data_IF_130739077481
#
_entry.id   IF_130739077481
#
_cell.length_a   1.000
_cell.length_b   1.000
_cell.length_c   1.000
_cell.angle_alpha   90.00
_cell.angle_beta   90.00
_cell.angle_gamma   90.00
#
_symmetry.space_group_name_H-M   'P 1'
#
loop_
_entity.id
_entity.type
_entity.pdbx_description
1 polymer ?
#
# COMPACT_ATOMS: atom_id res chain seq x y z
N UNK A 1 8.60 22.89 44.48
CA UNK A 1 9.14 21.59 43.90
C UNK A 1 9.16 21.65 42.34
N UNK A 2 10.07 21.77 41.86
CA UNK A 2 10.31 21.25 40.45
C UNK A 2 9.77 20.81 39.92
N UNK A 3 8.54 20.21 38.97
CA UNK A 3 8.19 19.09 38.94
C UNK A 3 8.57 18.53 37.53
N UNK A 4 9.17 17.15 37.96
CA UNK A 4 9.58 16.62 36.51
C UNK A 4 8.94 16.82 35.40
N UNK A 5 9.12 18.02 34.64
CA UNK A 5 8.67 17.89 33.44
C UNK A 5 8.91 16.43 32.22
N UNK A 6 8.51 15.83 31.97
CA UNK A 6 8.69 14.65 30.68
C UNK A 6 8.39 15.44 30.06
N UNK A 7 9.54 16.24 29.36
CA UNK A 7 8.79 17.53 27.84
C UNK A 7 9.49 15.84 27.24
N UNK A 8 8.76 15.74 26.32
CA UNK A 8 8.89 14.64 25.60
C UNK A 8 8.58 15.33 23.86
N UNK A 9 9.85 15.51 23.46
CA UNK A 9 10.10 16.51 21.91
C UNK A 9 10.33 15.53 21.04
N UNK A 10 10.01 15.16 19.73
CA UNK A 10 10.43 14.76 18.49
C UNK A 10 10.69 16.22 17.54
N UNK A 11 11.51 15.92 16.83
CA UNK A 11 11.52 16.67 15.68
C UNK A 11 10.87 16.01 13.81
N UNK A 12 9.91 16.64 13.65
CA UNK A 12 9.51 16.15 12.62
C UNK A 12 10.98 16.92 11.35
N UNK A 13 10.66 16.37 10.37
CA UNK A 13 12.03 17.17 9.36
C UNK A 13 10.77 17.91 8.74
N UNK A 14 11.31 19.03 8.24
CA UNK A 14 10.56 19.88 6.93
C UNK A 14 10.06 19.08 5.89
N UNK A 15 10.64 18.05 5.50
CA UNK A 15 10.52 17.07 4.36
C UNK A 15 9.45 16.35 4.86
N UNK A 16 8.53 16.18 6.32
CA UNK A 16 7.31 15.09 6.31
C UNK A 16 6.47 16.01 5.78
N UNK A 17 6.57 16.55 4.42
CA UNK A 17 5.49 16.56 3.20
C UNK A 17 4.77 15.41 3.35
N UNK A 18 3.54 15.26 3.43
CA UNK A 18 2.60 14.12 3.02
C UNK A 18 2.82 13.82 1.54
N UNK A 19 3.06 12.50 1.02
CA UNK A 19 2.90 12.31 -0.22
C UNK A 19 2.26 10.92 -0.43
N UNK A 20 1.56 11.13 -1.75
CA UNK A 20 0.72 10.56 -2.26
C UNK A 20 1.55 9.70 -3.24
N UNK A 21 1.67 8.28 -2.86
CA UNK A 21 2.27 6.75 -3.93
C UNK A 21 1.00 6.64 -5.13
N UNK A 22 1.45 7.09 -6.43
CA UNK A 22 1.40 6.39 -7.60
C UNK A 22 0.74 4.96 -7.71
N UNK A 23 -0.96 4.47 -7.65
CA UNK A 23 -0.75 3.09 -7.97
C UNK A 23 -0.43 2.34 -9.31
N UNK A 24 0.07 3.17 -10.10
CA UNK A 24 0.07 2.80 -11.85
C UNK A 24 1.26 1.75 -11.25
N UNK A 25 0.93 0.20 -11.27
CA UNK A 25 1.91 -0.64 -11.87
C UNK A 25 3.23 -0.39 -12.78
N UNK A 26 3.14 0.56 -13.84
CA UNK A 26 3.88 0.92 -14.44
C UNK A 26 4.73 1.98 -14.32
N UNK A 27 4.39 2.88 -13.01
CA UNK A 27 5.18 4.35 -13.10
C UNK A 27 6.15 4.45 -12.88
N UNK A 28 7.38 4.96 -13.50
CA UNK A 28 8.84 4.65 -13.15
C UNK A 28 9.02 5.87 -11.76
N UNK A 29 8.52 7.12 -11.45
CA UNK A 29 8.38 8.06 -10.75
C UNK A 29 6.67 7.72 -9.59
N UNK A 30 6.18 7.07 -8.65
CA UNK A 30 5.41 6.69 -8.24
C UNK A 30 4.99 7.89 -6.86
N UNK A 31 6.02 8.70 -6.47
CA UNK A 31 6.36 9.37 -5.45
C UNK A 31 5.77 10.81 -5.71
N UNK A 32 4.46 11.40 -5.30
CA UNK A 32 3.98 12.48 -5.64
C UNK A 32 3.61 13.51 -4.38
N UNK A 33 3.69 14.67 -4.32
CA UNK A 33 3.25 15.89 -3.09
C UNK A 33 1.99 15.71 -3.16
N UNK A 34 1.25 15.35 -1.69
CA UNK A 34 -0.21 15.22 -1.36
C UNK A 34 -1.00 16.32 -2.44
N UNK A 35 -0.55 17.53 -2.49
CA UNK A 35 -1.68 18.28 -3.01
C UNK A 35 -1.87 18.17 -4.80
N UNK A 36 -1.87 17.24 -5.40
CA UNK A 36 -1.76 16.47 -6.64
C UNK A 36 -3.22 15.65 -7.08
N UNK A 37 -3.89 16.01 -8.12
CA UNK A 37 -5.00 14.92 -8.34
C UNK A 37 -4.48 14.41 -9.40
N UNK A 38 -3.41 13.91 -10.03
CA UNK A 38 -2.72 13.07 -10.88
C UNK A 38 -1.07 13.22 -10.78
N UNK A 39 -0.98 12.25 -11.07
CA UNK A 39 0.73 12.07 -10.62
C UNK A 39 1.74 12.65 -12.04
N UNK A 40 2.58 13.19 -11.28
CA UNK A 40 3.58 14.00 -12.33
C UNK A 40 3.97 13.19 -13.36
N UNK A 41 4.41 11.77 -13.02
CA UNK A 41 5.31 11.12 -14.13
C UNK A 41 4.18 10.30 -15.24
N UNK A 42 3.39 9.56 -14.59
CA UNK A 42 2.41 8.84 -15.63
C UNK A 42 1.06 9.51 -16.03
N UNK A 43 0.52 10.93 -15.21
CA UNK A 43 -0.87 11.10 -15.54
C UNK A 43 -1.96 10.49 -14.95
N UNK A 44 -1.81 9.25 -13.98
CA UNK A 44 -2.76 9.06 -13.42
C UNK A 44 -3.28 9.42 -12.82
N UNK A 45 -4.24 9.34 -11.60
CA UNK A 45 -5.48 9.68 -11.26
C UNK A 45 -4.61 9.34 -9.45
N UNK A 46 -4.61 10.04 -8.83
CA UNK A 46 -4.06 10.16 -7.15
C UNK A 46 -5.04 9.38 -6.62
N UNK A 47 -4.97 8.31 -5.56
CA UNK A 47 -5.79 7.84 -4.85
C UNK A 47 -4.80 8.36 -3.66
N UNK A 48 -5.88 9.20 -2.71
CA UNK A 48 -5.79 9.55 -1.18
C UNK A 48 -5.43 8.19 -0.33
N UNK A 49 -6.44 7.50 -0.22
CA UNK A 49 -6.66 6.13 0.78
C UNK A 49 -7.67 5.21 -0.44
N UNK A 50 -6.78 4.24 -0.45
CA UNK A 50 -7.21 3.08 -1.19
C UNK A 50 -8.25 2.55 -0.29
N UNK A 51 -9.31 2.19 -1.32
CA UNK A 51 -10.87 1.74 -0.47
C UNK A 51 -10.87 2.65 0.96
N UNK A 52 -10.86 3.68 0.87
CA UNK A 52 -10.90 4.88 1.92
C UNK A 52 -10.69 4.35 3.17
N UNK A 53 -9.22 3.63 3.21
CA UNK A 53 -8.42 2.86 4.43
C UNK A 53 -7.22 2.79 4.40
N UNK A 54 -6.64 2.62 3.40
CA UNK A 54 -5.19 2.22 3.09
C UNK A 54 -4.32 3.61 2.53
N UNK A 55 -3.49 4.67 3.13
CA UNK A 55 -2.76 5.35 2.65
C UNK A 55 -1.53 4.63 1.69
N UNK A 56 -1.10 4.42 0.61
CA UNK A 56 -0.24 3.85 -0.13
C UNK A 56 1.32 4.72 0.23
N UNK A 57 2.01 4.14 1.01
CA UNK A 57 3.39 5.52 1.15
C UNK A 57 4.45 4.90 0.04
N UNK A 58 4.85 3.60 -0.55
CA UNK A 58 5.82 3.46 -1.29
C UNK A 58 5.57 2.27 -1.72
N UNK A 59 6.59 2.12 -3.30
CA UNK A 59 6.33 0.86 -3.79
C UNK A 59 7.75 0.37 -2.65
N UNK A 60 7.12 -1.11 -2.07
CA UNK A 60 8.38 -2.11 -2.20
C UNK A 60 8.99 -3.25 -3.03
N UNK A 61 8.07 -3.32 -3.76
CA UNK A 61 8.90 -4.33 -4.90
C UNK A 61 7.73 -4.89 -5.63
N UNK A 62 8.24 -5.90 -6.63
CA UNK A 62 7.59 -6.21 -7.91
C UNK A 62 7.97 -7.61 -8.43
N UNK A 63 6.17 -8.19 -8.51
CA UNK A 63 6.89 -10.16 -8.77
C UNK A 63 6.06 -9.72 -10.42
N UNK A 64 6.03 -11.33 -10.75
CA UNK A 64 5.46 -11.28 -12.29
C UNK A 64 4.40 -10.51 -12.50
N UNK A 65 3.13 -11.14 -11.62
CA UNK A 65 2.03 -10.45 -11.77
C UNK A 65 1.43 -9.54 -10.58
N UNK A 66 2.65 -8.73 -9.39
CA UNK A 66 2.06 -8.24 -8.19
C UNK A 66 2.92 -6.81 -8.29
N UNK A 67 2.24 -6.00 -7.81
CA UNK A 67 3.10 -5.35 -6.92
C UNK A 67 3.15 -4.99 -5.47
N UNK A 68 3.99 -4.74 -4.83
CA UNK A 68 4.04 -4.81 -3.06
C UNK A 68 4.22 -3.11 -2.78
N UNK A 69 3.10 -2.82 -1.63
CA UNK A 69 3.62 -1.37 -0.94
C UNK A 69 3.58 -1.80 0.01
N UNK A 70 4.29 -0.37 0.85
CA UNK A 70 4.26 -0.30 2.42
C UNK A 70 3.03 0.62 2.00
N UNK A 71 2.49 0.44 3.05
CA UNK A 71 0.91 1.40 3.14
C UNK A 71 0.78 1.74 5.15
N UNK A 72 0.35 2.49 4.94
CA UNK A 72 -0.68 2.92 6.64
C UNK A 72 -1.68 2.29 6.09
N UNK A 73 -2.30 1.97 7.40
CA UNK A 73 -3.91 1.13 8.11
C UNK A 73 -4.48 2.54 8.89
N UNK A 74 -5.55 3.27 8.41
CA UNK A 74 -5.67 4.44 9.01
C UNK A 74 -7.31 4.30 9.54
N UNK A 75 -7.55 2.68 9.33
CA UNK A 75 -8.77 2.64 10.49
C UNK A 75 -8.32 1.62 11.92
N UNK A 76 -6.71 1.56 12.05
CA UNK A 76 -5.70 0.87 13.07
C UNK A 76 -4.93 1.81 13.71
N UNK A 77 -4.97 3.01 13.82
CA UNK A 77 -3.77 4.26 14.05
C UNK A 77 -3.03 4.22 13.51
N UNK A 78 -2.96 4.21 12.03
CA UNK A 78 -2.18 4.28 10.94
C UNK A 78 -1.04 3.12 10.85
N UNK A 79 -1.16 2.22 11.63
CA UNK A 79 -0.15 0.71 12.11
C UNK A 79 0.09 0.41 10.46
N UNK A 80 1.39 0.60 10.35
CA UNK A 80 2.21 -0.09 8.88
C UNK A 80 1.84 -1.38 8.35
N UNK A 81 1.58 -1.69 7.35
CA UNK A 81 1.11 -2.69 6.62
C UNK A 81 1.79 -2.85 5.21
N UNK A 82 1.50 -3.90 4.60
CA UNK A 82 1.57 -4.20 3.19
C UNK A 82 0.55 -4.16 2.37
N UNK A 83 0.36 -3.82 0.72
CA UNK A 83 -0.81 -3.83 0.47
C UNK A 83 -0.13 -4.56 -1.14
N UNK A 84 -0.81 -5.83 -1.03
CA UNK A 84 -0.40 -5.88 -2.62
C UNK A 84 -1.33 -6.02 -3.85
N UNK A 85 -0.83 -5.53 -4.86
CA UNK A 85 -1.63 -5.17 -6.10
C UNK A 85 -1.42 -6.12 -6.86
N UNK A 86 -2.55 -6.69 -7.31
CA UNK A 86 -2.77 -8.37 -8.58
C UNK A 86 -2.20 -6.96 -10.05
N UNK A 87 -1.53 -7.53 -10.96
CA UNK A 87 -0.94 -7.14 -12.01
C UNK A 87 -1.35 -7.38 -13.18
N UNK A 88 -2.51 -7.36 -14.28
CA UNK A 88 -2.56 -8.44 -14.91
C UNK A 88 -2.27 -7.36 -16.69
N UNK A 89 -1.33 -7.80 -16.50
CA UNK A 89 -0.77 -7.71 -17.86
C UNK A 89 -0.86 -8.53 -19.14
N UNK A 90 -2.13 -10.11 -18.91
CA UNK A 90 -1.79 -10.77 -19.62
C UNK A 90 -3.55 -10.12 -20.77
N UNK A 91 -2.75 -11.13 -21.94
CA UNK A 91 -4.00 -10.70 -22.93
C UNK A 91 -5.19 -11.50 -23.47
N UNK A 92 -5.35 -12.22 -22.51
CA UNK A 92 -6.30 -13.04 -22.58
C UNK A 92 -7.04 -13.42 -21.65
N UNK A 93 -8.07 -13.54 -21.57
CA UNK A 93 -9.78 -13.38 -20.07
C UNK A 93 -9.12 -15.09 -19.82
N UNK A 94 -8.78 -16.03 -20.00
CA UNK A 94 -7.82 -17.05 -19.38
C UNK A 94 -6.75 -17.17 -18.33
N UNK A 95 -5.53 -16.50 -19.65
CA UNK A 95 -4.25 -15.83 -18.46
C UNK A 95 -4.82 -14.96 -17.04
N UNK A 96 -6.11 -13.75 -17.71
CA UNK A 96 -5.78 -13.34 -16.38
C UNK A 96 -6.82 -13.81 -15.07
N UNK A 97 -8.09 -14.67 -15.35
CA UNK A 97 -8.57 -15.41 -14.64
C UNK A 97 -7.61 -16.42 -13.87
N UNK A 98 -6.36 -16.81 -14.52
CA UNK A 98 -5.15 -17.58 -13.91
C UNK A 98 -4.77 -17.27 -12.71
N UNK A 99 -4.68 -15.85 -13.76
CA UNK A 99 -3.39 -14.70 -12.37
C UNK A 99 -4.40 -14.28 -10.74
N UNK A 100 -5.73 -14.23 -11.63
CA UNK A 100 -6.41 -13.63 -9.97
C UNK A 100 -6.56 -14.76 -9.22
N UNK A 101 -6.64 -15.95 -10.18
CA UNK A 101 -7.11 -17.46 -9.24
C UNK A 101 -5.87 -17.81 -8.66
N UNK A 102 -4.69 -16.93 -8.37
CA UNK A 102 -3.20 -17.87 -7.95
C UNK A 102 -2.77 -16.79 -7.28
N UNK A 103 -3.38 -15.12 -7.42
CA UNK A 103 -3.54 -14.06 -6.51
C UNK A 103 -4.36 -14.48 -4.98
N UNK A 104 -5.57 -14.74 -5.25
CA UNK A 104 -6.18 -14.70 -4.35
C UNK A 104 -5.98 -16.21 -3.30
N UNK A 105 -5.43 -16.96 -4.17
CA UNK A 105 -4.78 -18.46 -3.24
C UNK A 105 -3.83 -18.01 -2.69
N UNK A 106 -2.66 -17.29 -2.87
CA UNK A 106 -1.77 -17.02 -2.44
C UNK A 106 -1.97 -15.94 -0.83
N UNK A 107 -3.48 -15.18 -0.98
CA UNK A 107 -4.61 -14.41 0.05
C UNK A 107 -4.72 -15.64 1.38
N UNK A 108 -5.24 -16.36 0.52
CA UNK A 108 -5.90 -17.39 1.54
C UNK A 108 -4.81 -18.28 2.37
N UNK A 109 -3.96 -18.70 1.41
CA UNK A 109 -2.92 -19.50 2.14
C UNK A 109 -2.07 -18.45 3.57
N UNK A 110 -2.00 -16.77 3.16
CA UNK A 110 -1.38 -15.85 4.20
C UNK A 110 -3.11 -16.04 5.22
N UNK A 111 -3.60 -16.25 4.89
CA UNK A 111 -4.97 -16.13 5.88
C UNK A 111 -4.53 -17.35 6.88
N UNK A 112 -4.65 -18.64 6.47
CA UNK A 112 -4.39 -19.35 6.98
C UNK A 112 -3.34 -19.66 7.94
N UNK A 113 -2.07 -19.32 8.14
CA UNK A 113 -1.15 -18.82 8.87
C UNK A 113 -1.20 -17.62 9.98
N UNK A 114 -2.51 -17.03 9.72
CA UNK A 114 -2.78 -16.02 10.74
C UNK A 114 -2.26 -16.71 12.37
N UNK A 115 -2.14 -15.54 13.43
CA UNK A 115 -1.75 -15.57 14.17
C UNK A 115 -0.14 -16.21 14.38
N UNK A 116 0.60 -16.66 13.56
CA UNK A 116 2.23 -16.74 13.87
C UNK A 116 2.84 -15.37 13.90
N UNK A 117 3.41 -15.15 14.75
CA UNK A 117 4.10 -13.74 14.67
C UNK A 117 4.86 -13.50 13.91
N UNK A 118 5.64 -14.38 13.09
CA UNK A 118 6.71 -13.87 12.55
C UNK A 118 5.90 -13.94 10.36
N UNK A 119 4.90 -14.05 10.70
CA UNK A 119 3.91 -14.47 9.22
C UNK A 119 3.18 -13.10 9.43
N UNK A 120 3.23 -12.17 8.75
CA UNK A 120 2.05 -11.09 8.34
C UNK A 120 0.82 -11.61 8.32
N UNK A 121 0.04 -10.78 8.89
CA UNK A 121 -1.60 -11.19 8.94
C UNK A 121 -2.01 -10.47 7.87
N UNK A 122 -3.39 -11.18 7.08
CA UNK A 122 -4.31 -10.86 6.13
C UNK A 122 -5.37 -9.70 6.56
N UNK A 123 -5.01 -8.44 6.42
CA UNK A 123 -6.15 -7.03 7.00
C UNK A 123 -7.85 -7.38 5.75
N UNK A 124 -7.54 -7.87 4.79
CA UNK A 124 -8.62 -7.50 3.92
C UNK A 124 -8.40 -7.89 2.72
N UNK A 125 -8.92 -8.35 1.45
CA UNK A 125 -9.12 -9.10 0.70
C UNK A 125 -10.00 -8.21 -0.23
N UNK A 126 -9.73 -7.32 -1.30
CA UNK A 126 -10.87 -6.35 -1.43
C UNK A 126 -10.67 -6.20 -3.33
N UNK A 127 -11.35 -5.67 -4.14
CA UNK A 127 -11.31 -5.12 -5.68
C UNK A 127 -11.52 -3.90 -5.37
N UNK A 128 -10.85 -2.96 -6.35
CA UNK A 128 -10.98 -1.46 -6.60
C UNK A 128 -10.94 -0.92 -8.12
N UNK A 129 -11.80 -0.18 -8.52
CA UNK A 129 -12.00 0.02 -9.80
C UNK A 129 -11.12 1.11 -10.55
#
# INVERSE_FOLDING_TARGET
MEKLRHNKYYAVTQNAIAMTCCINPNCPQPINPDNLTYCQSCNTPLISLLRGRYRILKPLGKGGFSRTYLAEDTDNLNRRCVVKQLVAEVKSNWGLQKAADLFKLEAQQLQQLEGNPQIPGIYGYFEED
#
